data_IF_547128210716
#
_entry.id   IF_547128210716
#
_cell.length_a   1.000
_cell.length_b   1.000
_cell.length_c   1.000
_cell.angle_alpha   90.00
_cell.angle_beta   90.00
_cell.angle_gamma   90.00
#
_symmetry.space_group_name_H-M   'P 1'
#
loop_
_entity.id
_entity.type
_entity.pdbx_description
1 polymer ?
#
# COMPACT_ATOMS: atom_id res chain seq x y z
N UNK A 1 -10.29 -1.86 -19.37
CA UNK A 1 -10.86 -1.62 -17.83
C UNK A 1 -10.06 -3.01 -17.68
N UNK A 2 -9.06 -3.30 -16.52
CA UNK A 2 -8.72 -4.81 -16.15
C UNK A 2 -9.50 -5.25 -16.02
N UNK A 3 -10.41 -6.49 -16.43
CA UNK A 3 -11.35 -7.04 -16.40
C UNK A 3 -11.57 -8.69 -15.06
N UNK A 4 -10.53 -8.32 -14.53
CA UNK A 4 -10.15 -8.92 -13.22
C UNK A 4 -10.25 -8.07 -11.74
N UNK A 5 -10.30 -6.86 -12.22
CA UNK A 5 -10.55 -5.62 -11.12
C UNK A 5 -11.74 -5.70 -10.37
N UNK A 6 -12.40 -5.86 -9.13
CA UNK A 6 -13.46 -5.28 -8.08
C UNK A 6 -13.14 -4.61 -7.31
N UNK A 7 -14.40 -3.34 -7.44
CA UNK A 7 -13.97 -1.93 -6.20
C UNK A 7 -15.40 -2.40 -5.51
N UNK A 8 -14.91 -2.18 -3.68
CA UNK A 8 -15.81 -2.15 -3.28
C UNK A 8 -15.55 -0.93 -2.47
N UNK A 9 -16.59 -0.24 -2.78
CA UNK A 9 -16.91 1.65 -2.66
C UNK A 9 -16.94 1.38 -0.84
N UNK A 10 -16.20 2.44 -0.71
CA UNK A 10 -16.12 2.94 1.20
C UNK A 10 -16.52 4.23 1.65
N UNK A 11 -17.26 4.90 0.46
CA UNK A 11 -18.19 6.25 0.62
C UNK A 11 -18.84 5.94 1.78
N UNK A 12 -19.47 5.19 2.40
CA UNK A 12 -20.35 5.01 3.53
C UNK A 12 -19.65 4.29 4.47
N UNK A 13 -19.00 3.74 4.20
CA UNK A 13 -18.44 2.29 4.95
C UNK A 13 -17.90 2.99 6.43
N UNK A 14 -18.19 2.08 7.85
CA UNK A 14 -17.35 2.87 9.19
C UNK A 14 -15.71 2.32 9.38
N UNK A 15 -15.96 2.99 10.24
CA UNK A 15 -14.12 3.01 10.22
C UNK A 15 -13.84 1.15 10.76
N UNK A 16 -14.97 0.96 11.41
CA UNK A 16 -15.19 -0.53 12.10
C UNK A 16 -15.13 -1.42 11.10
N UNK A 17 -16.11 -1.25 10.07
CA UNK A 17 -16.17 -2.35 8.85
C UNK A 17 -15.05 -2.05 8.21
N UNK A 18 -14.34 -0.71 7.54
CA UNK A 18 -13.28 -0.63 6.77
C UNK A 18 -12.01 -1.76 7.45
N UNK A 19 -11.80 -1.68 8.76
CA UNK A 19 -11.04 -2.44 9.28
C UNK A 19 -11.05 -4.00 9.19
N UNK A 20 -12.59 -4.43 9.46
CA UNK A 20 -12.64 -5.97 9.19
C UNK A 20 -12.49 -6.50 7.84
N UNK A 21 -13.31 -5.17 7.02
CA UNK A 21 -12.55 -5.86 5.52
C UNK A 21 -11.25 -5.72 5.32
N UNK A 22 -10.39 -4.66 5.69
CA UNK A 22 -9.02 -5.29 5.29
C UNK A 22 -8.05 -6.76 6.33
N UNK A 23 -8.93 -6.85 7.32
CA UNK A 23 -8.50 -8.29 7.95
C UNK A 23 -8.72 -9.84 6.99
N UNK A 24 -9.69 -9.38 5.72
CA UNK A 24 -9.56 -10.11 4.92
C UNK A 24 -8.93 -10.82 3.90
N UNK A 25 -8.02 -10.26 3.52
CA UNK A 25 -6.79 -9.77 2.63
C UNK A 25 -5.74 -9.28 2.98
N UNK A 26 -4.40 -9.56 2.39
CA UNK A 26 -3.56 -8.75 2.38
C UNK A 26 -3.38 -7.26 1.84
N UNK A 27 -3.20 -6.20 2.16
CA UNK A 27 -3.27 -4.85 1.79
C UNK A 27 -1.20 -4.17 1.70
N UNK A 28 -1.35 -3.63 1.08
CA UNK A 28 -0.11 -3.25 0.52
C UNK A 28 0.58 -2.12 1.78
N UNK A 29 0.16 -2.10 3.35
CA UNK A 29 0.73 -1.78 4.01
C UNK A 29 1.34 -3.01 5.06
N UNK A 30 0.60 -4.14 4.78
CA UNK A 30 1.16 -5.72 5.37
C UNK A 30 2.38 -6.26 4.19
N UNK A 31 2.56 -5.77 2.81
CA UNK A 31 3.02 -6.46 2.17
C UNK A 31 5.01 -5.98 2.44
N UNK A 32 5.33 -4.92 2.92
CA UNK A 32 6.35 -4.62 3.57
C UNK A 32 6.69 -6.03 4.77
N UNK A 33 6.24 -5.57 5.68
CA UNK A 33 5.93 -6.71 7.09
C UNK A 33 5.87 -7.82 6.61
N UNK A 34 5.33 -8.12 5.52
CA UNK A 34 5.38 -9.91 5.09
C UNK A 34 6.71 -10.32 4.27
N UNK A 35 7.78 -9.55 3.80
CA UNK A 35 8.89 -9.66 3.28
C UNK A 35 10.19 -9.06 4.02
N UNK A 36 9.59 -8.41 5.07
CA UNK A 36 11.00 -8.12 5.82
C UNK A 36 11.53 -6.39 5.69
N UNK A 37 11.16 -6.04 4.92
CA UNK A 37 11.25 -4.27 4.84
C UNK A 37 10.54 -3.43 5.40
N UNK A 38 9.96 -3.99 6.20
CA UNK A 38 9.24 -2.83 7.21
C UNK A 38 10.04 -2.68 8.54
N UNK A 39 10.01 -1.73 9.27
CA UNK A 39 10.60 -1.80 10.56
C UNK A 39 9.87 -1.77 11.67
N UNK A 40 8.29 -1.56 11.18
CA UNK A 40 7.42 -1.30 12.61
C UNK A 40 6.41 -2.62 12.00
N UNK A 41 6.79 -3.44 11.73
CA UNK A 41 5.76 -4.77 11.01
C UNK A 41 6.75 -5.86 10.97
N UNK A 42 6.57 -6.75 11.30
CA UNK A 42 6.80 -8.29 10.98
C UNK A 42 5.89 -9.03 10.35
N UNK A 43 6.40 -10.25 10.06
CA UNK A 43 5.51 -11.56 9.22
C UNK A 43 4.45 -11.82 10.37
N UNK A 44 5.40 -12.03 11.61
CA UNK A 44 4.26 -12.13 12.72
C UNK A 44 3.36 -11.55 13.33
N UNK A 45 3.40 -10.16 13.44
CA UNK A 45 2.68 -9.22 13.84
C UNK A 45 1.25 -8.96 12.72
N UNK A 46 2.02 -9.23 11.38
CA UNK A 46 1.07 -8.84 10.43
C UNK A 46 0.07 -10.40 10.82
N UNK A 47 0.45 -11.62 10.44
CA UNK A 47 0.02 -12.42 10.90
C UNK A 47 -1.26 -12.69 12.17
N UNK A 48 -0.68 -12.27 13.14
CA UNK A 48 -1.58 -11.89 14.37
C UNK A 48 -2.82 -10.64 14.23
N UNK A 49 -2.63 -9.89 13.57
CA UNK A 49 -3.52 -8.59 13.27
C UNK A 49 -4.98 -9.30 12.18
N UNK A 50 -3.84 -10.74 10.91
CA UNK A 50 -5.10 -11.02 10.32
C UNK A 50 -6.29 -11.38 10.70
N UNK A 51 -5.43 -12.47 12.00
CA UNK A 51 -6.63 -13.21 12.72
C UNK A 51 -7.38 -13.13 14.16
N UNK A 52 -6.89 -11.51 14.04
CA UNK A 52 -7.43 -11.08 14.99
C UNK A 52 -7.24 -10.77 16.21
N UNK A 53 -5.94 -11.34 16.30
CA UNK A 53 -5.38 -11.48 18.30
C UNK A 53 -4.83 -10.34 18.64
N UNK A 54 -4.90 -9.41 18.12
CA UNK A 54 -4.35 -7.68 18.35
C UNK A 54 -6.01 -7.12 18.07
N UNK A 55 -6.20 -6.27 19.21
CA UNK A 55 -6.87 -5.20 19.35
C UNK A 55 -6.74 -3.70 18.27
N UNK A 56 -7.47 -3.52 17.45
CA UNK A 56 -7.37 -2.34 16.69
C UNK A 56 -6.24 -1.44 17.46
N UNK A 57 -5.56 -1.27 16.51
CA UNK A 57 -4.61 -0.06 16.89
C UNK A 57 -5.66 0.99 17.37
N UNK A 58 -4.84 1.34 18.24
CA UNK A 58 -5.62 2.70 18.38
C UNK A 58 -4.97 4.36 17.93
N UNK A 59 -5.41 5.48 17.54
CA UNK A 59 -5.01 6.37 16.57
C UNK A 59 -4.37 6.92 16.96
N UNK A 60 -2.39 7.45 16.87
CA UNK A 60 -2.04 8.41 17.27
C UNK A 60 -1.69 9.66 16.80
N UNK A 61 -0.78 10.07 17.08
CA UNK A 61 -1.00 11.82 16.32
C UNK A 61 -0.02 11.46 14.83
N UNK A 62 1.02 10.50 14.71
CA UNK A 62 1.36 10.70 13.82
C UNK A 62 0.03 9.94 12.49
N UNK A 63 -0.20 8.69 12.67
CA UNK A 63 -1.63 8.69 11.77
C UNK A 63 -2.37 9.15 11.47
N UNK A 64 -3.24 10.22 12.26
CA UNK A 64 -3.58 11.67 12.69
C UNK A 64 -3.37 12.68 11.28
N UNK A 65 -1.98 12.56 11.37
CA UNK A 65 -0.98 13.60 10.39
C UNK A 65 -0.63 13.44 9.14
N UNK A 66 -0.63 12.23 9.02
CA UNK A 66 -0.72 11.37 7.53
C UNK A 66 -1.95 11.42 6.89
N UNK A 67 -3.23 11.01 7.69
CA UNK A 67 -4.34 11.88 6.99
C UNK A 67 -4.40 12.78 6.84
N UNK A 68 -4.54 13.97 7.60
CA UNK A 68 -4.96 15.21 7.73
C UNK A 68 -3.95 16.04 6.73
N UNK A 69 -2.87 15.30 6.02
CA UNK A 69 -1.75 15.85 4.90
C UNK A 69 -1.94 15.10 3.93
N UNK A 70 -2.36 14.54 3.67
CA UNK A 70 -2.79 13.26 2.61
C UNK A 70 -3.11 14.33 1.17
N UNK A 71 -4.20 14.95 1.42
CA UNK A 71 -4.50 16.19 0.45
C UNK A 71 -3.41 17.10 -0.58
N UNK A 72 -2.99 17.94 0.80
CA UNK A 72 -1.82 18.80 0.88
C UNK A 72 -0.99 17.78 -0.33
N UNK A 73 -0.60 16.79 0.71
CA UNK A 73 0.94 15.83 -0.37
C UNK A 73 0.18 15.43 -1.62
N UNK A 74 -0.59 15.17 -1.76
CA UNK A 74 -1.66 14.87 -3.35
C UNK A 74 -1.55 16.26 -4.25
N UNK A 75 -2.00 17.50 -3.61
CA UNK A 75 -1.99 18.74 -4.67
C UNK A 75 -0.97 19.12 -4.30
N UNK A 76 0.69 19.37 -3.47
CA UNK A 76 1.68 19.19 -4.25
C UNK A 76 2.85 18.54 -5.23
N UNK A 77 2.12 17.21 -5.56
CA UNK A 77 2.62 16.10 -6.22
C UNK A 77 1.58 16.48 -7.65
N UNK A 78 0.71 17.08 -7.40
CA UNK A 78 -0.11 17.84 -9.13
C UNK A 78 0.73 19.14 -9.32
N UNK A 79 0.91 20.27 -8.25
CA UNK A 79 1.62 20.93 -8.75
C UNK A 79 3.06 20.52 -9.18
N UNK A 80 4.00 19.87 -8.54
CA UNK A 80 5.40 19.13 -9.20
C UNK A 80 5.33 18.43 -10.34
N UNK A 81 4.33 17.92 -10.88
CA UNK A 81 3.75 17.04 -12.20
C UNK A 81 3.10 17.55 -13.24
N UNK A 82 2.07 18.57 -12.86
CA UNK A 82 1.62 18.69 -13.96
C UNK A 82 -0.11 18.00 -14.22
N UNK A 83 0.32 17.23 -13.88
CA UNK A 83 -0.90 15.79 -13.99
C UNK A 83 -2.08 15.99 -12.60
N UNK A 84 -2.79 15.13 -13.14
CA UNK A 84 -4.08 15.35 -11.96
C UNK A 84 -4.79 13.61 -11.71
N UNK A 85 -5.06 14.06 -10.51
CA UNK A 85 -4.87 12.75 -9.35
C UNK A 85 -6.67 13.06 -8.74
N UNK A 86 -7.24 11.98 -8.76
CA UNK A 86 -8.78 11.53 -7.97
C UNK A 86 -8.38 10.65 -6.78
N UNK A 87 -9.22 11.08 -6.15
CA UNK A 87 -9.55 10.07 -4.77
C UNK A 87 -9.98 8.65 -5.08
N UNK A 88 -9.80 7.45 -5.10
CA UNK A 88 -10.18 6.09 -5.17
C UNK A 88 -11.16 5.72 -4.27
N UNK A 89 -11.74 6.53 -2.99
CA UNK A 89 -12.73 5.72 -2.20
C UNK A 89 -12.94 4.63 -2.32
N UNK A 90 -12.37 3.15 -2.43
CA UNK A 90 -12.48 1.64 -3.00
C UNK A 90 -11.22 1.30 -2.51
N UNK A 91 -12.04 -0.29 -1.89
CA UNK A 91 -10.89 -1.17 -1.80
C UNK A 91 -11.01 -1.83 -3.14
N UNK A 92 -9.85 -2.05 -3.75
CA UNK A 92 -9.93 -3.06 -4.79
C UNK A 92 -9.05 -4.32 -4.91
N UNK A 93 -10.09 -5.07 -5.26
CA UNK A 93 -9.57 -6.51 -5.26
C UNK A 93 -9.26 -7.09 -7.00
N UNK A 94 -8.44 -7.87 -6.93
CA UNK A 94 -8.66 -8.60 -8.61
C UNK A 94 -8.59 -10.15 -8.42
N UNK A 95 -9.22 -10.87 -8.61
CA UNK A 95 -9.35 -12.25 -8.92
C UNK A 95 -8.56 -12.85 -9.49
N UNK A 96 -6.94 -12.50 -9.99
CA UNK A 96 -6.08 -13.21 -10.16
C UNK A 96 -5.03 -13.22 -8.28
N UNK A 97 -5.54 -12.58 -7.74
CA UNK A 97 -4.83 -12.53 -6.50
C UNK A 97 -6.09 -12.33 -5.21
N UNK A 98 -6.85 -13.58 -5.04
CA UNK A 98 -7.98 -13.29 -3.73
C UNK A 98 -7.68 -12.93 -2.90
N UNK A 99 -5.82 -13.25 -2.11
CA UNK A 99 -5.54 -13.26 -1.00
C UNK A 99 -5.15 -11.69 -0.45
N UNK A 100 -5.31 -10.41 -2.30
CA UNK A 100 -4.72 -9.30 -1.58
C UNK A 100 -5.83 -8.58 -2.23
N UNK A 101 -5.79 -6.79 -1.87
CA UNK A 101 -6.47 -5.87 -1.78
C UNK A 101 -5.43 -4.99 -1.60
N UNK A 102 -5.84 -4.01 -2.32
CA UNK A 102 -5.20 -2.54 -2.38
C UNK A 102 -6.58 -1.29 -2.22
N UNK A 103 -5.72 -0.97 -0.89
CA UNK A 103 -6.20 0.69 -0.45
C UNK A 103 -5.78 1.72 -1.13
N UNK A 104 -6.08 2.80 -2.15
CA UNK A 104 -5.08 3.26 -3.02
C UNK A 104 -5.42 4.63 -2.47
N UNK A 105 -4.56 6.03 -2.46
CA UNK A 105 -4.88 6.96 -1.92
C UNK A 105 -5.48 7.82 -3.38
N UNK A 106 -4.61 7.65 -4.34
CA UNK A 106 -5.22 8.64 -5.33
C UNK A 106 -5.07 7.68 -6.96
N UNK A 107 -5.73 7.85 -7.68
CA UNK A 107 -5.63 7.46 -9.35
C UNK A 107 -5.19 8.74 -9.98
N UNK A 108 -4.74 8.26 -10.96
CA UNK A 108 -3.90 9.68 -12.15
C UNK A 108 -4.54 9.53 -13.33
N UNK A 109 -5.23 10.93 -13.66
CA UNK A 109 -6.38 11.16 -14.90
C UNK A 109 -5.71 10.62 -15.85
N UNK A 110 -6.07 9.97 -16.74
CA UNK A 110 -5.58 9.84 -17.94
C UNK A 110 -4.09 8.58 -17.96
N UNK A 111 -3.85 8.51 -16.58
CA UNK A 111 -2.74 7.23 -17.51
C UNK A 111 -3.15 5.85 -16.20
N UNK A 112 -2.98 4.94 -16.67
CA UNK A 112 -2.99 3.53 -15.81
C UNK A 112 -2.01 3.41 -14.47
N UNK A 113 -2.21 4.29 -13.80
CA UNK A 113 -1.26 4.57 -12.37
C UNK A 113 -1.97 5.07 -11.45
N UNK A 114 -1.55 4.72 -10.10
CA UNK A 114 -2.26 5.29 -9.11
C UNK A 114 -0.61 6.30 -8.40
N UNK A 115 -0.65 6.61 -7.50
CA UNK A 115 -0.11 7.98 -6.52
C UNK A 115 -0.36 7.09 -5.02
N UNK A 116 0.51 7.27 -4.10
CA UNK A 116 0.77 7.33 -2.30
C UNK A 116 1.19 8.33 -2.26
N UNK A 117 0.87 8.80 -1.43
CA UNK A 117 0.83 9.91 -0.35
C UNK A 117 1.28 9.68 0.84
N UNK A 118 2.74 10.29 1.43
CA UNK A 118 3.37 9.73 2.62
C UNK A 118 3.90 11.19 3.29
N UNK A 119 3.58 11.45 4.40
CA UNK A 119 4.74 12.02 5.34
C UNK A 119 5.43 10.99 6.21
N UNK A 120 6.59 11.81 6.40
CA UNK A 120 7.85 11.15 7.54
C UNK A 120 8.89 12.48 7.94
N UNK A 121 9.11 12.02 9.26
CA UNK A 121 10.57 12.82 9.57
C UNK A 121 11.73 12.18 8.76
N UNK A 122 12.10 11.08 8.41
CA UNK A 122 13.69 10.43 7.97
C UNK A 122 12.82 9.79 6.59
N UNK A 123 13.82 10.03 5.60
CA UNK A 123 13.91 9.31 4.16
C UNK A 123 15.16 8.75 3.90
N UNK A 124 14.90 7.38 4.07
CA UNK A 124 16.31 6.70 3.84
C UNK A 124 16.10 5.77 1.89
N UNK A 125 16.68 5.93 1.43
CA UNK A 125 16.61 5.44 0.36
C UNK A 125 17.58 4.26 -0.45
N UNK A 126 16.68 3.41 -1.34
CA UNK A 126 17.89 1.98 -1.63
C UNK A 126 18.37 2.19 -2.67
N UNK A 127 19.09 0.98 -3.71
CA UNK A 127 18.68 0.82 -4.86
C UNK A 127 17.60 -0.47 -5.07
N UNK A 128 16.89 -0.05 -6.27
CA UNK A 128 15.90 -1.73 -6.33
C UNK A 128 16.16 -1.68 -8.08
N UNK A 129 16.66 -2.44 -9.00
CA UNK A 129 17.28 -2.42 -10.13
C UNK A 129 17.39 -1.46 -10.68
N UNK A 130 18.22 -0.40 -10.15
CA UNK A 130 18.98 0.78 -10.94
C UNK A 130 18.13 2.09 -10.48
N UNK A 131 16.95 1.99 -9.41
CA UNK A 131 16.07 2.82 -9.05
C UNK A 131 16.48 3.02 -7.58
N UNK A 132 16.84 4.22 -7.13
CA UNK A 132 16.44 4.72 -6.00
C UNK A 132 15.18 4.71 -5.66
N UNK A 133 14.49 4.18 -4.26
CA UNK A 133 13.68 4.27 -3.82
C UNK A 133 12.95 4.05 -2.74
N UNK A 134 12.38 4.64 -1.81
CA UNK A 134 12.18 4.56 -0.14
C UNK A 134 12.06 3.16 0.27
N UNK A 135 12.82 2.61 0.46
CA UNK A 135 12.93 0.90 0.88
C UNK A 135 11.25 0.94 1.54
N UNK A 136 11.16 1.69 2.51
CA UNK A 136 10.06 0.91 3.53
C UNK A 136 8.30 1.56 2.94
N UNK A 137 8.62 1.79 1.44
CA UNK A 137 7.54 1.72 0.67
C UNK A 137 7.31 0.96 -0.62
N UNK A 138 8.62 0.54 -0.96
CA UNK A 138 8.63 -0.47 -1.90
C UNK A 138 7.88 -1.06 -2.01
N UNK A 139 7.73 -2.45 -1.33
CA UNK A 139 6.82 -3.54 -1.61
C UNK A 139 5.38 -3.21 -1.46
N UNK A 140 5.14 -2.04 -0.78
CA UNK A 140 3.95 -1.49 -0.70
C UNK A 140 3.13 -0.71 -2.22
N UNK A 141 4.06 -0.15 -3.30
CA UNK A 141 3.92 0.12 -4.58
C UNK A 141 3.94 -1.18 -5.27
N UNK A 142 4.84 -2.06 -5.00
CA UNK A 142 4.70 -3.10 -6.02
C UNK A 142 3.57 -4.01 -5.70
N UNK A 143 2.85 -4.08 -4.53
CA UNK A 143 1.80 -4.79 -4.46
C UNK A 143 0.41 -4.23 -5.20
N UNK A 144 0.75 -2.60 -4.87
CA UNK A 144 -0.15 -1.59 -5.59
C UNK A 144 -0.37 -2.14 -7.29
N UNK A 145 0.83 -1.86 -7.72
CA UNK A 145 0.73 -2.70 -9.10
C UNK A 145 0.36 -3.41 -9.51
N UNK A 146 0.52 -4.90 -8.82
CA UNK A 146 -0.17 -6.18 -8.84
C UNK A 146 -1.60 -5.93 -8.52
N UNK A 147 -2.33 -5.83 -7.64
CA UNK A 147 -3.29 -5.67 -7.35
C UNK A 147 -4.39 -4.46 -8.83
N UNK A 148 -3.83 -3.61 -8.46
CA UNK A 148 -4.44 -2.68 -9.93
C UNK A 148 -4.28 -2.82 -11.00
N UNK A 149 -3.17 -4.25 -11.80
CA UNK A 149 -2.83 -4.02 -13.20
C UNK A 149 -2.28 -2.70 -13.85
N UNK A 150 -2.25 -1.61 -12.93
CA UNK A 150 -1.55 -0.62 -13.51
C UNK A 150 0.34 -0.40 -13.95
N UNK A 151 0.80 0.05 -14.81
CA UNK A 151 1.56 0.47 -15.15
C UNK A 151 2.84 1.03 -14.41
N UNK A 152 2.55 1.75 -13.97
CA UNK A 152 3.76 2.80 -12.89
C UNK A 152 2.95 3.15 -11.86
N UNK A 153 3.47 3.03 -10.56
CA UNK A 153 3.10 3.42 -9.47
C UNK A 153 3.98 4.73 -9.17
N UNK A 154 3.21 6.10 -8.73
CA UNK A 154 4.07 7.28 -7.98
C UNK A 154 3.87 7.36 -6.34
N UNK A 155 5.00 7.83 -5.98
CA UNK A 155 5.14 7.99 -4.49
C UNK A 155 5.26 9.55 -4.04
N UNK A 156 4.59 10.22 -3.32
CA UNK A 156 4.65 11.24 -3.04
C UNK A 156 5.22 11.24 -1.54
N UNK A 157 6.12 12.22 -1.20
CA UNK A 157 6.68 11.93 0.21
C UNK A 157 6.99 13.20 0.79
N UNK A 158 6.39 14.14 1.82
CA UNK A 158 6.73 15.04 2.39
C UNK A 158 7.45 14.70 3.89
N UNK A 159 8.41 15.13 3.84
CA UNK A 159 9.53 15.37 4.79
C UNK A 159 9.48 16.15 5.98
N UNK A 160 8.94 16.26 6.85
CA UNK A 160 9.18 17.05 7.66
C UNK A 160 9.92 17.93 8.14
N UNK A 161 10.29 19.46 7.53
CA UNK A 161 11.56 20.02 7.81
C UNK A 161 12.22 20.24 6.59
N UNK A 162 12.41 19.07 5.83
CA UNK A 162 13.08 18.92 5.08
C UNK A 162 13.19 19.03 3.95
N UNK A 163 11.72 18.46 3.34
CA UNK A 163 11.26 18.89 1.80
C UNK A 163 9.98 17.99 1.08
N UNK A 164 9.94 18.15 -0.09
CA UNK A 164 8.61 17.57 -0.95
C UNK A 164 9.79 16.20 -2.05
N UNK A 165 9.34 15.15 -2.10
CA UNK A 165 10.29 13.98 -3.04
C UNK A 165 9.06 13.36 -3.82
N UNK A 166 9.42 13.52 -5.04
CA UNK A 166 8.41 12.42 -5.67
C UNK A 166 9.29 11.05 -6.39
N UNK A 167 8.89 10.05 -6.51
CA UNK A 167 9.16 8.78 -6.68
C UNK A 167 8.35 7.89 -7.90
N UNK A 168 8.94 7.66 -8.90
CA UNK A 168 7.77 6.60 -10.26
C UNK A 168 8.80 5.17 -10.03
N UNK A 169 7.53 4.53 -9.97
CA UNK A 169 8.11 2.96 -9.81
C UNK A 169 7.22 2.10 -11.41
N UNK A 170 7.81 1.92 -12.46
CA UNK A 170 7.93 1.51 -13.47
C UNK A 170 7.38 -0.39 -12.54
N UNK A 171 6.19 -0.98 -13.51
CA UNK A 171 5.44 -2.19 -13.72
C UNK A 171 6.99 -3.17 -13.76
N UNK A 172 7.29 -3.95 -12.43
CA UNK A 172 8.07 -5.39 -12.82
C UNK A 172 7.58 -6.39 -12.91
N UNK A 173 6.86 -7.38 -13.83
CA UNK A 173 6.12 -8.04 -13.87
C UNK A 173 7.38 -9.38 -12.91
N UNK A 174 8.17 -9.32 -12.65
CA UNK A 174 9.35 -10.17 -11.98
C UNK A 174 9.23 -9.97 -10.52
N UNK A 175 9.32 -8.68 -10.32
CA UNK A 175 9.12 -8.14 -8.67
C UNK A 175 7.76 -8.61 -8.25
N UNK A 176 7.01 -8.34 -9.07
CA UNK A 176 4.98 -8.74 -8.45
C UNK A 176 5.02 -10.15 -8.84
N UNK A 177 5.80 -10.97 -9.44
CA UNK A 177 5.64 -12.39 -9.50
C UNK A 177 5.97 -12.88 -7.99
N UNK A 178 7.27 -12.59 -7.55
CA UNK A 178 7.85 -12.94 -6.25
C UNK A 178 7.15 -12.30 -5.30
N UNK A 179 6.84 -11.25 -5.09
CA UNK A 179 6.08 -10.42 -3.74
C UNK A 179 5.00 -11.14 -3.30
N UNK A 180 3.99 -11.70 -4.74
CA UNK A 180 2.31 -12.10 -5.04
C UNK A 180 2.95 -13.68 -4.26
N UNK A 181 3.81 -14.28 -4.79
CA UNK A 181 4.50 -15.59 -4.31
C UNK A 181 4.55 -15.76 -2.89
N UNK A 182 5.35 -14.51 -2.06
CA UNK A 182 5.64 -14.65 -0.55
C UNK A 182 4.55 -14.54 -0.04
N UNK A 183 3.14 -13.55 -0.59
CA UNK A 183 2.20 -13.08 -0.06
C UNK A 183 1.11 -14.27 0.08
N UNK A 184 1.09 -15.38 -1.09
CA UNK A 184 0.54 -16.20 -0.74
C UNK A 184 0.89 -17.16 -0.20
N UNK A 185 2.23 -17.58 0.02
CA UNK A 185 2.63 -18.54 1.57
C UNK A 185 1.91 -18.16 2.72
N UNK A 186 2.23 -16.64 2.61
CA UNK A 186 2.24 -16.36 4.14
C UNK A 186 0.23 -16.42 4.00
N UNK A 187 -0.43 -16.17 3.45
CA UNK A 187 -1.98 -16.34 3.19
C UNK A 187 -2.27 -17.68 3.83
N UNK A 188 -1.56 -18.61 3.03
CA UNK A 188 -1.87 -19.56 3.70
C UNK A 188 -1.72 -20.22 5.28
N UNK A 189 -0.68 -19.48 6.10
CA UNK A 189 -0.38 -19.32 7.52
C UNK A 189 -1.67 -19.06 8.47
N UNK A 190 -1.99 -17.63 7.43
CA UNK A 190 -3.03 -17.24 8.04
C UNK A 190 -4.10 -17.78 8.63
N UNK A 191 -4.98 -18.25 6.86
CA UNK A 191 -5.59 -19.66 6.61
C UNK A 191 -5.88 -20.77 8.07
N UNK A 192 -4.56 -21.07 8.12
CA UNK A 192 -3.94 -22.35 9.08
C UNK A 192 -4.37 -22.19 10.60
N UNK A 193 -4.26 -20.61 10.65
CA UNK A 193 -4.43 -20.17 12.03
C UNK A 193 -3.20 -20.57 13.01
N UNK A 194 -1.58 -21.05 12.09
CA UNK A 194 -0.73 -21.49 12.21
C UNK A 194 0.71 -20.44 11.92
N UNK A 195 1.16 -19.96 13.22
CA UNK A 195 2.51 -18.89 12.55
C UNK A 195 3.52 -19.72 12.63
N UNK A 196 3.75 -21.05 12.79
CA UNK A 196 4.75 -22.05 12.81
C UNK A 196 5.61 -21.61 11.84
N UNK A 197 5.80 -20.85 10.61
CA UNK A 197 6.84 -21.17 9.61
C UNK A 197 6.82 -19.23 9.20
N UNK A 198 6.29 -18.41 10.47
CA UNK A 198 7.17 -16.95 10.63
C UNK A 198 8.30 -16.56 11.09
#
# INVERSE_FOLDING_TARGET
MNQHLVRLSTRSMSRADWLAQRRKSIGGSDAAGIVGLSQYATPYTVWADKIGRFADQEDNEAMRQGRDLEEYVAERWMEATGKTVRRSNAILYNSLYPFAHADIDRTVVGENAGLECKTTSTLNLRQFKGVEFPEKYYAQCVHYLAVTGATRWYLAVLVYGRGFFTFTLERDQAEIDALMAAAHEFWKLVEQGSPTAL
#
